data_IF_517952162112
#
_entry.id   IF_517952162112
#
_cell.length_a   1.000
_cell.length_b   1.000
_cell.length_c   1.000
_cell.angle_alpha   90.00
_cell.angle_beta   90.00
_cell.angle_gamma   90.00
#
_symmetry.space_group_name_H-M   'P 1'
#
loop_
_entity.id
_entity.type
_entity.pdbx_description
1 polymer ?
#
# COMPACT_ATOMS: atom_id res chain seq x y z
N UNK A 1 30.39 -8.55 14.68
CA UNK A 1 29.28 -8.48 13.94
C UNK A 1 29.63 -10.36 13.87
N UNK A 2 28.19 -11.18 14.08
CA UNK A 2 28.54 -12.47 13.63
C UNK A 2 28.06 -12.75 12.46
N UNK A 3 29.53 -13.51 11.79
CA UNK A 3 29.55 -14.21 10.54
C UNK A 3 28.62 -15.13 9.86
N UNK A 4 27.26 -14.90 9.12
CA UNK A 4 26.63 -15.16 8.34
C UNK A 4 27.16 -16.50 7.93
N UNK A 5 26.93 -17.56 8.36
CA UNK A 5 27.29 -18.53 6.64
C UNK A 5 26.23 -19.00 6.43
N UNK A 6 25.15 -18.03 4.85
CA UNK A 6 24.45 -18.73 4.29
C UNK A 6 24.73 -19.46 3.49
N UNK A 7 24.06 -20.64 3.15
CA UNK A 7 24.81 -21.71 2.11
C UNK A 7 24.36 -20.65 0.85
N UNK A 8 25.68 -20.69 0.00
CA UNK A 8 26.26 -19.90 -1.14
C UNK A 8 25.60 -20.37 -2.14
N UNK A 9 25.72 -21.87 -2.19
CA UNK A 9 25.88 -22.62 -3.49
C UNK A 9 24.51 -23.92 -2.84
N UNK A 10 23.75 -24.35 -3.83
CA UNK A 10 22.94 -25.61 -3.98
C UNK A 10 23.13 -26.85 -3.10
N UNK A 11 24.61 -27.20 -3.26
CA UNK A 11 25.62 -28.24 -3.17
C UNK A 11 25.78 -27.85 -1.65
N UNK A 12 25.80 -27.01 -0.70
CA UNK A 12 26.13 -26.75 0.16
C UNK A 12 24.72 -26.43 1.57
N UNK A 13 23.99 -27.24 2.02
CA UNK A 13 22.92 -27.29 3.41
C UNK A 13 23.93 -26.64 3.91
N UNK A 14 23.17 -25.59 5.15
CA UNK A 14 24.02 -25.49 7.00
C UNK A 14 22.46 -26.44 7.62
N UNK A 15 23.49 -26.52 8.33
CA UNK A 15 22.59 -27.28 9.68
C UNK A 15 22.84 -26.32 10.94
N UNK A 16 22.01 -26.14 11.51
CA UNK A 16 21.68 -25.04 12.19
C UNK A 16 21.44 -25.96 13.41
N UNK A 17 21.98 -25.92 14.75
CA UNK A 17 21.81 -26.81 15.60
C UNK A 17 21.62 -25.81 17.41
N UNK A 18 21.20 -26.61 18.43
CA UNK A 18 21.01 -25.84 19.76
C UNK A 18 20.26 -24.27 19.60
N UNK A 19 18.95 -24.08 19.19
CA UNK A 19 18.02 -23.30 19.05
C UNK A 19 16.88 -23.70 20.08
N UNK A 20 16.32 -22.78 20.24
CA UNK A 20 14.82 -23.09 20.86
C UNK A 20 13.87 -22.63 19.72
N UNK A 21 13.65 -23.50 18.40
CA UNK A 21 13.26 -23.31 16.99
C UNK A 21 11.41 -23.70 17.68
N UNK A 22 10.95 -22.59 17.81
CA UNK A 22 9.08 -22.29 17.26
C UNK A 22 8.64 -23.09 15.46
N UNK A 23 8.00 -24.32 15.56
CA UNK A 23 7.47 -24.37 13.82
C UNK A 23 6.52 -24.07 13.48
N UNK A 24 5.62 -23.93 14.64
CA UNK A 24 3.81 -23.71 14.31
C UNK A 24 3.61 -24.99 13.82
N UNK A 25 3.95 -26.40 14.13
CA UNK A 25 3.98 -27.41 13.52
C UNK A 25 2.85 -28.07 15.06
N UNK A 26 1.84 -28.96 15.10
CA UNK A 26 0.71 -29.08 16.25
C UNK A 26 1.81 -30.46 16.54
N UNK A 27 2.29 -31.30 15.52
CA UNK A 27 2.97 -32.66 15.87
C UNK A 27 4.42 -32.18 16.33
N UNK A 28 5.12 -31.29 16.46
CA UNK A 28 6.49 -31.23 16.77
C UNK A 28 6.13 -29.18 16.82
N UNK A 29 5.56 -28.96 18.09
CA UNK A 29 5.93 -27.85 18.08
C UNK A 29 7.49 -26.82 17.89
N UNK A 30 8.14 -27.62 18.84
CA UNK A 30 9.37 -26.96 19.08
C UNK A 30 10.46 -27.70 18.77
N UNK A 31 11.69 -27.18 18.35
CA UNK A 31 12.69 -28.35 17.68
C UNK A 31 13.95 -27.67 18.18
N UNK A 32 14.90 -28.09 18.31
CA UNK A 32 16.54 -27.63 18.39
C UNK A 32 17.53 -27.40 17.42
N UNK A 33 17.24 -27.78 16.16
CA UNK A 33 17.81 -27.67 15.30
C UNK A 33 17.44 -27.94 13.77
N UNK A 34 17.73 -27.79 12.69
CA UNK A 34 17.25 -27.87 11.72
C UNK A 34 18.44 -27.82 10.40
N UNK A 35 18.11 -28.30 9.21
CA UNK A 35 19.18 -28.21 7.46
C UNK A 35 18.50 -27.47 6.72
N UNK A 36 19.28 -26.14 6.42
CA UNK A 36 18.61 -25.47 5.49
C UNK A 36 19.20 -25.26 4.28
N UNK A 37 18.97 -25.89 3.23
CA UNK A 37 19.36 -25.73 1.57
C UNK A 37 19.19 -24.07 0.86
N UNK A 38 20.11 -24.11 0.10
CA UNK A 38 20.27 -23.07 -0.60
C UNK A 38 18.72 -22.54 -0.90
N UNK A 39 17.94 -23.64 -1.37
CA UNK A 39 16.44 -23.38 -1.86
C UNK A 39 15.60 -22.70 -1.24
N UNK A 40 16.14 -22.98 0.57
CA UNK A 40 14.76 -21.85 1.12
C UNK A 40 14.36 -22.40 1.99
N UNK A 41 13.49 -24.23 1.42
CA UNK A 41 13.04 -24.61 2.24
C UNK A 41 13.38 -25.92 3.33
N UNK A 42 13.39 -25.46 4.13
CA UNK A 42 13.20 -26.97 4.92
C UNK A 42 13.78 -28.37 4.62
N UNK A 43 14.72 -28.77 4.83
CA UNK A 43 15.02 -30.02 4.48
C UNK A 43 14.60 -31.21 5.79
N UNK A 44 15.20 -30.94 7.05
CA UNK A 44 14.88 -31.56 7.72
C UNK A 44 14.82 -31.12 9.10
N UNK A 45 13.75 -31.35 10.22
CA UNK A 45 13.81 -30.27 11.80
C UNK A 45 13.97 -31.34 12.83
N UNK A 46 14.72 -31.24 13.94
CA UNK A 46 15.01 -32.36 14.83
C UNK A 46 15.30 -31.63 15.89
N UNK A 47 15.88 -32.62 16.77
CA UNK A 47 16.93 -31.90 18.00
C UNK A 47 18.16 -31.85 17.07
N UNK A 48 18.98 -31.26 18.37
CA UNK A 48 20.44 -30.72 17.77
C UNK A 48 21.32 -32.07 17.53
N UNK A 49 20.98 -33.37 18.47
CA UNK A 49 21.64 -34.44 17.96
C UNK A 49 21.50 -34.97 16.85
N UNK A 50 20.18 -35.40 16.63
CA UNK A 50 19.60 -35.80 15.53
C UNK A 50 20.18 -35.09 13.90
N UNK A 51 20.23 -33.52 14.10
CA UNK A 51 20.70 -32.69 13.23
C UNK A 51 22.15 -32.65 13.04
N UNK A 52 22.66 -33.07 14.00
CA UNK A 52 24.42 -33.18 14.21
C UNK A 52 24.60 -34.37 13.65
N UNK A 53 23.94 -35.55 13.74
CA UNK A 53 24.26 -36.75 13.28
C UNK A 53 24.08 -36.76 11.91
N UNK A 54 23.44 -36.18 11.06
CA UNK A 54 23.27 -36.18 9.94
C UNK A 54 24.09 -35.30 9.21
N UNK A 55 24.08 -34.11 9.84
CA UNK A 55 25.45 -33.00 9.38
C UNK A 55 26.78 -33.69 9.30
N UNK A 56 27.48 -34.71 10.29
CA UNK A 56 27.89 -35.49 10.53
C UNK A 56 29.15 -36.54 9.46
N UNK A 57 27.45 -37.15 9.09
CA UNK A 57 27.38 -38.02 7.95
C UNK A 57 27.65 -37.26 6.58
N UNK A 58 26.89 -36.19 6.30
CA UNK A 58 27.31 -35.75 5.22
C UNK A 58 27.99 -34.84 5.34
N UNK A 59 28.98 -34.15 5.73
CA UNK A 59 30.33 -33.24 6.22
C UNK A 59 29.22 -31.92 6.08
N UNK A 60 27.95 -31.51 6.37
CA UNK A 60 27.09 -30.21 6.60
C UNK A 60 28.37 -29.16 7.36
N UNK A 61 28.54 -27.96 6.53
CA UNK A 61 28.97 -26.70 7.99
C UNK A 61 27.62 -26.92 8.87
N UNK A 62 27.62 -26.69 10.19
CA UNK A 62 27.06 -26.57 11.56
C UNK A 62 27.00 -25.00 11.87
N UNK A 63 25.92 -24.63 12.12
CA UNK A 63 25.81 -23.36 13.16
C UNK A 63 25.61 -23.41 14.40
N UNK A 64 26.08 -23.16 15.62
CA UNK A 64 25.47 -23.06 16.78
C UNK A 64 24.43 -21.85 17.00
N UNK A 65 23.30 -21.85 16.90
CA UNK A 65 22.40 -21.10 17.20
C UNK A 65 22.32 -20.31 18.68
N UNK A 66 23.04 -21.03 19.97
CA UNK A 66 23.33 -20.34 21.54
C UNK A 66 22.14 -20.22 21.92
N UNK A 67 20.95 -21.21 21.73
CA UNK A 67 20.16 -21.44 22.12
C UNK A 67 19.06 -20.39 22.20
N UNK A 68 19.48 -19.41 20.99
CA UNK A 68 18.05 -18.26 20.60
C UNK A 68 17.16 -18.53 20.04
N UNK A 69 16.36 -18.05 20.40
CA UNK A 69 14.77 -18.08 19.61
C UNK A 69 14.95 -18.00 18.25
N UNK A 70 14.28 -18.87 17.78
CA UNK A 70 13.69 -18.84 15.92
C UNK A 70 12.52 -19.04 15.79
N UNK A 71 11.54 -18.19 15.10
CA UNK A 71 10.63 -18.30 15.19
C UNK A 71 10.11 -18.35 13.29
N UNK A 72 9.05 -18.79 12.52
CA UNK A 72 8.35 -18.31 11.51
C UNK A 72 8.52 -16.77 11.39
N UNK A 73 8.73 -16.01 9.98
CA UNK A 73 8.62 -14.86 9.68
C UNK A 73 8.03 -14.62 10.03
N UNK A 74 7.23 -13.57 9.89
CA UNK A 74 5.90 -12.30 9.95
C UNK A 74 5.59 -12.17 8.58
N UNK A 75 3.87 -12.26 8.90
CA UNK A 75 3.30 -12.16 7.50
C UNK A 75 1.95 -11.11 7.74
N UNK A 76 2.38 -10.12 7.01
CA UNK A 76 1.43 -8.53 7.40
C UNK A 76 0.49 -8.74 5.93
N UNK A 77 -0.62 -9.19 6.83
CA UNK A 77 -2.30 -9.39 5.77
C UNK A 77 -2.68 -8.51 5.08
N UNK A 78 -2.39 -6.94 5.48
CA UNK A 78 -2.68 -6.32 4.79
C UNK A 78 -2.09 -4.53 5.24
N UNK A 79 -1.05 -4.37 3.40
CA UNK A 79 -0.42 -3.04 3.45
C UNK A 79 -0.50 -2.70 2.28
N UNK A 80 0.14 -1.14 2.58
CA UNK A 80 0.28 -0.51 0.97
C UNK A 80 1.77 -0.09 0.79
N UNK A 81 2.48 -0.95 0.58
CA UNK A 81 3.94 -1.20 0.76
C UNK A 81 4.64 -0.02 -0.26
N UNK A 82 3.83 0.68 -1.70
CA UNK A 82 4.65 1.34 -2.56
C UNK A 82 3.92 2.59 -1.71
N UNK A 83 2.75 2.80 -1.64
CA UNK A 83 2.40 4.12 -0.76
C UNK A 83 3.16 4.53 0.45
N UNK A 84 3.37 3.78 1.43
CA UNK A 84 4.34 3.93 2.40
C UNK A 84 5.40 3.95 2.16
N UNK A 85 6.12 3.69 1.08
CA UNK A 85 7.42 4.22 1.02
C UNK A 85 7.69 5.46 0.39
N UNK A 86 6.60 5.84 -0.94
CA UNK A 86 6.44 7.59 -1.20
C UNK A 86 6.36 7.81 0.28
N UNK A 87 5.51 7.82 0.63
CA UNK A 87 5.40 8.87 1.91
C UNK A 87 6.34 9.34 2.71
N UNK A 88 7.45 7.99 3.20
CA UNK A 88 8.47 8.45 3.71
C UNK A 88 9.52 9.28 2.77
N UNK A 89 9.49 8.84 1.60
CA UNK A 89 10.63 9.27 0.75
C UNK A 89 10.33 10.45 0.28
N UNK A 90 8.95 10.83 -0.15
CA UNK A 90 9.24 12.08 -1.21
C UNK A 90 7.66 13.03 -0.34
N UNK A 91 6.80 12.45 0.89
CA UNK A 91 6.23 13.91 1.39
C UNK A 91 6.89 13.91 2.75
N UNK A 92 6.28 15.15 2.99
CA UNK A 92 7.05 16.00 4.07
C UNK A 92 5.88 15.70 5.22
N UNK A 93 6.44 15.20 6.29
CA UNK A 93 5.35 14.91 7.83
C UNK A 93 4.99 17.12 8.08
N UNK A 94 3.70 17.16 7.57
CA UNK A 94 3.65 18.28 8.80
C UNK A 94 3.12 18.12 9.93
N UNK A 95 4.12 18.48 10.96
CA UNK A 95 3.72 18.20 12.68
C UNK A 95 2.25 18.62 12.99
N UNK A 96 1.48 17.99 13.97
CA UNK A 96 0.50 18.18 14.52
C UNK A 96 0.39 20.06 15.53
N UNK A 97 1.82 20.54 15.51
CA UNK A 97 1.66 21.94 15.80
C UNK A 97 1.55 22.98 14.59
N UNK A 98 2.09 22.38 13.47
CA UNK A 98 1.90 23.48 12.55
C UNK A 98 0.61 24.45 12.11
N UNK A 99 0.85 25.46 11.76
CA UNK A 99 -0.43 26.31 11.94
C UNK A 99 -0.31 27.43 11.03
N UNK A 100 -1.09 28.67 10.35
CA UNK A 100 -1.03 29.48 9.28
C UNK A 100 0.39 30.01 9.45
N UNK A 101 1.13 30.11 10.20
CA UNK A 101 2.45 31.02 10.57
C UNK A 101 3.49 30.30 10.08
N UNK A 102 3.62 29.13 9.99
CA UNK A 102 4.55 28.11 10.31
C UNK A 102 4.60 26.89 8.66
N UNK A 103 3.48 26.91 8.30
CA UNK A 103 2.78 25.91 6.92
C UNK A 103 4.14 26.72 5.62
N UNK A 104 3.87 27.64 5.63
CA UNK A 104 5.05 28.12 4.32
C UNK A 104 6.53 27.96 4.38
N UNK A 105 6.96 27.92 5.63
CA UNK A 105 8.47 27.37 5.84
C UNK A 105 8.52 26.06 5.82
N UNK A 106 7.59 25.47 6.26
CA UNK A 106 7.78 23.49 6.17
C UNK A 106 7.44 23.12 4.76
N UNK A 107 6.69 24.10 3.89
CA UNK A 107 6.42 23.79 2.90
C UNK A 107 7.52 24.61 1.72
N UNK A 108 8.33 25.39 2.11
CA UNK A 108 9.37 25.39 1.12
C UNK A 108 10.88 24.58 1.15
N UNK A 109 10.65 24.03 2.55
CA UNK A 109 12.41 22.95 2.20
C UNK A 109 12.07 21.83 1.60
N UNK A 110 10.87 21.50 1.56
CA UNK A 110 10.12 20.14 0.56
C UNK A 110 9.34 20.21 -0.01
N UNK A 111 8.87 19.82 -1.14
CA UNK A 111 7.47 19.67 -1.93
C UNK A 111 6.47 18.83 -1.21
N UNK A 112 5.45 18.98 -0.49
CA UNK A 112 4.53 18.86 0.70
C UNK A 112 3.15 18.70 -0.04
N UNK A 113 2.49 17.88 0.74
CA UNK A 113 1.27 17.35 0.88
C UNK A 113 0.39 17.46 2.70
N UNK A 114 -0.26 18.65 2.84
CA UNK A 114 -0.77 18.40 4.51
C UNK A 114 -1.27 19.41 4.75
N UNK A 115 -2.79 19.65 5.60
CA UNK A 115 -3.39 19.97 6.11
C UNK A 115 -3.48 21.35 6.29
N UNK A 116 -4.38 22.26 6.29
CA UNK A 116 -4.85 23.46 6.52
C UNK A 116 -6.57 23.96 6.74
N UNK A 117 -7.19 24.63 7.29
CA UNK A 117 -8.25 25.16 7.30
C UNK A 117 -8.77 26.37 6.73
N UNK A 118 -7.74 26.91 6.09
CA UNK A 118 -7.60 28.13 5.62
C UNK A 118 -6.07 28.17 4.07
N UNK A 119 -7.37 28.00 2.96
CA UNK A 119 -6.65 27.35 1.82
C UNK A 119 -6.28 28.84 1.06
N UNK A 120 -6.76 29.90 1.81
CA UNK A 120 -6.24 30.88 1.12
C UNK A 120 -4.50 31.57 0.86
N UNK A 121 -3.92 30.93 2.24
CA UNK A 121 -2.71 31.35 2.09
C UNK A 121 -1.53 30.39 1.57
N UNK A 122 -2.32 29.25 1.28
CA UNK A 122 -1.64 28.46 -0.03
C UNK A 122 -1.69 29.18 -1.21
N UNK A 123 -2.91 29.91 -1.58
CA UNK A 123 -2.83 30.39 -2.93
C UNK A 123 -1.97 31.94 -2.98
N UNK A 124 -1.46 32.47 -1.62
CA UNK A 124 -0.82 33.71 -1.29
C UNK A 124 0.64 33.18 -1.79
N UNK A 125 1.13 32.13 -1.05
CA UNK A 125 2.34 31.35 -0.33
C UNK A 125 2.63 30.69 -1.91
N UNK A 126 2.02 30.04 -2.95
CA UNK A 126 2.19 29.58 -4.16
C UNK A 126 1.19 29.95 -5.23
N UNK A 127 1.56 31.19 -5.71
CA UNK A 127 0.64 31.26 -6.57
C UNK A 127 0.55 30.71 -8.16
N UNK A 128 1.54 30.22 -8.65
CA UNK A 128 2.16 29.44 -9.83
C UNK A 128 2.74 28.19 -9.95
N UNK A 129 2.65 27.73 -8.24
CA UNK A 129 2.97 26.43 -7.98
C UNK A 129 1.99 25.37 -7.47
N UNK A 130 1.84 24.17 -8.16
CA UNK A 130 0.36 23.43 -8.04
C UNK A 130 0.85 22.98 -6.52
N UNK A 131 -0.25 22.92 -5.65
CA UNK A 131 -0.21 22.68 -4.07
C UNK A 131 -1.55 21.70 -3.97
N UNK A 132 -0.61 20.35 -3.64
CA UNK A 132 -1.96 19.71 -3.14
C UNK A 132 -1.80 19.11 -1.76
N UNK A 133 -2.96 19.15 -0.66
CA UNK A 133 -2.64 18.96 0.40
C UNK A 133 -3.58 17.64 0.65
N UNK A 134 -3.19 16.54 1.38
CA UNK A 134 -3.96 15.68 1.58
C UNK A 134 -3.91 16.01 3.06
N UNK A 135 -5.32 15.22 3.92
CA UNK A 135 -5.33 15.23 5.17
C UNK A 135 -5.44 14.05 5.86
N UNK A 136 -5.74 13.39 7.68
CA UNK A 136 -5.51 12.49 7.87
C UNK A 136 -6.54 11.56 7.73
N UNK A 137 -7.64 11.89 7.43
CA UNK A 137 -8.48 10.44 6.91
C UNK A 137 -7.90 10.13 5.20
N UNK A 138 -7.23 10.82 4.95
CA UNK A 138 -7.15 10.02 3.34
C UNK A 138 -8.01 10.08 2.55
N UNK A 139 -9.22 10.80 2.90
CA UNK A 139 -9.89 11.29 2.00
C UNK A 139 -10.74 12.50 1.75
N UNK A 140 -9.74 12.98 1.91
CA UNK A 140 -9.99 14.77 1.56
C UNK A 140 -8.63 15.41 1.19
N UNK A 141 -8.48 15.88 0.09
CA UNK A 141 -7.63 16.46 -0.13
C UNK A 141 -7.91 18.30 -0.54
N UNK A 142 -6.70 19.07 -0.10
CA UNK A 142 -7.19 20.66 -0.47
C UNK A 142 -5.92 21.03 -1.39
N UNK A 143 -6.47 21.80 -2.47
CA UNK A 143 -5.74 22.07 -3.62
C UNK A 143 -5.78 23.75 -3.20
N UNK A 144 -4.26 24.22 -3.95
CA UNK A 144 -4.62 25.63 -4.28
C UNK A 144 -5.34 25.87 -5.45
N UNK A 145 -5.48 27.26 -6.40
CA UNK A 145 -5.82 27.82 -7.49
C UNK A 145 -5.03 27.37 -8.38
N UNK A 146 -3.91 27.20 -8.73
CA UNK A 146 -3.08 26.74 -9.50
C UNK A 146 -3.22 25.40 -9.46
N UNK A 147 -3.46 24.31 -8.63
CA UNK A 147 -3.64 22.86 -8.68
C UNK A 147 -5.05 22.43 -9.37
N UNK A 148 -5.79 23.51 -9.12
CA UNK A 148 -7.30 22.95 -9.33
C UNK A 148 -7.74 23.19 -11.00
N UNK A 149 -6.61 24.41 -11.53
CA UNK A 149 -6.78 24.35 -12.89
C UNK A 149 -5.73 23.77 -13.02
N UNK A 150 -4.82 22.43 -12.95
CA UNK A 150 -3.73 21.85 -13.60
C UNK A 150 -4.43 20.42 -13.55
N UNK A 151 -5.53 20.17 -12.48
CA UNK A 151 -6.82 19.02 -12.78
C UNK A 151 -7.95 19.00 -13.79
N UNK A 152 -8.18 20.42 -14.62
CA UNK A 152 -8.83 20.40 -15.23
C UNK A 152 -10.35 21.39 -14.23
N UNK A 153 -10.39 21.78 -13.12
CA UNK A 153 -11.12 22.18 -12.24
C UNK A 153 -11.89 23.54 -12.56
N UNK A 154 -12.59 23.47 -13.38
CA UNK A 154 -13.26 25.16 -13.88
C UNK A 154 -13.89 25.65 -12.77
N UNK A 155 -13.66 27.34 -12.84
CA UNK A 155 -14.80 27.86 -11.70
C UNK A 155 -16.39 27.36 -11.68
N UNK A 156 -16.95 27.56 -10.50
CA UNK A 156 -18.38 27.61 -11.01
C UNK A 156 -19.23 28.42 -11.54
N UNK A 157 -19.00 29.40 -11.92
CA UNK A 157 -19.60 30.46 -12.77
C UNK A 157 -19.35 30.23 -14.21
N UNK A 158 -18.65 29.07 -14.48
CA UNK A 158 -17.93 28.54 -15.76
C UNK A 158 -18.34 27.49 -15.72
N UNK A 159 -19.06 26.53 -14.90
CA UNK A 159 -19.95 25.00 -14.96
C UNK A 159 -21.27 25.51 -15.67
N UNK A 160 -21.26 24.03 -16.41
CA UNK A 160 -22.81 24.53 -16.97
C UNK A 160 -23.10 23.23 -16.84
N UNK A 161 -22.60 22.69 -16.26
CA UNK A 161 -23.21 21.34 -15.32
C UNK A 161 -22.18 20.96 -13.61
N UNK A 162 -23.37 20.35 -12.60
CA UNK A 162 -22.97 20.45 -11.32
C UNK A 162 -21.21 19.45 -11.29
N UNK A 163 -20.54 19.57 -10.16
CA UNK A 163 -19.05 18.93 -10.49
C UNK A 163 -19.67 17.22 -9.97
N UNK A 164 -18.90 16.50 -10.31
CA UNK A 164 -18.83 14.78 -10.10
C UNK A 164 -19.63 15.31 -8.60
N UNK A 165 -19.95 14.37 -8.16
CA UNK A 165 -20.17 13.55 -6.71
C UNK A 165 -19.13 13.51 -5.76
N UNK A 166 -19.36 14.58 -4.65
CA UNK A 166 -17.80 14.58 -3.71
C UNK A 166 -17.36 15.75 -3.97
N UNK A 167 -17.58 16.23 -4.57
CA UNK A 167 -16.90 17.69 -4.74
C UNK A 167 -17.73 18.64 -3.99
N UNK A 168 -17.24 18.96 -2.85
CA UNK A 168 -17.93 20.41 -2.17
C UNK A 168 -17.50 21.39 -2.28
N UNK A 169 -17.46 22.39 -3.29
CA UNK A 169 -17.28 23.81 -3.70
C UNK A 169 -17.26 24.86 -2.91
N UNK A 170 -16.70 25.33 -1.64
CA UNK A 170 -17.45 26.55 -1.36
C UNK A 170 -16.39 27.81 -1.60
N UNK A 171 -16.80 28.60 -1.90
CA UNK A 171 -16.26 30.50 -2.26
C UNK A 171 -16.28 30.98 -1.27
N UNK A 172 -14.85 31.67 -0.30
CA UNK A 172 -15.21 32.16 0.55
C UNK A 172 -14.73 33.70 -0.22
N UNK A 173 -14.87 34.91 -0.42
CA UNK A 173 -14.22 35.99 -0.47
C UNK A 173 -13.87 36.40 -1.99
N UNK A 174 -14.49 34.90 -2.82
CA UNK A 174 -13.84 35.57 -4.55
C UNK A 174 -12.64 34.63 -4.91
N UNK A 175 -12.04 34.61 -4.50
CA UNK A 175 -10.81 33.48 -4.61
C UNK A 175 -11.24 32.31 -4.58
N UNK A 176 -10.66 31.52 -5.26
CA UNK A 176 -10.73 29.95 -5.56
C UNK A 176 -9.87 28.88 -4.70
N UNK A 177 -10.80 28.18 -3.44
CA UNK A 177 -10.40 27.71 -2.53
C UNK A 177 -11.34 26.60 -2.22
N UNK A 178 -10.75 24.94 -2.25
CA UNK A 178 -11.33 24.04 -2.71
C UNK A 178 -11.00 23.01 -2.17
N UNK A 179 -11.83 22.17 -1.07
CA UNK A 179 -11.51 21.10 -0.21
C UNK A 179 -12.26 19.80 -1.15
N UNK A 180 -11.37 19.12 -1.70
CA UNK A 180 -12.01 17.34 -2.42
C UNK A 180 -12.13 16.59 -1.55
N UNK A 181 -13.50 16.18 -1.60
CA UNK A 181 -13.54 14.43 -0.76
C UNK A 181 -13.97 13.54 -1.64
N UNK A 182 -13.71 12.32 -0.94
CA UNK A 182 -14.10 10.74 -2.12
C UNK A 182 -13.37 10.63 -3.34
N UNK A 183 -15.07 10.84 -3.95
CA UNK A 183 -14.62 10.64 -5.40
C UNK A 183 -13.76 12.00 -5.97
N UNK A 184 -13.91 13.00 -5.77
CA UNK A 184 -13.16 14.41 -6.06
C UNK A 184 -11.80 14.29 -6.17
N UNK A 185 -11.27 13.86 -5.15
CA UNK A 185 -9.40 13.83 -5.10
C UNK A 185 -9.48 12.43 -6.33
N UNK A 186 -10.29 11.10 -5.93
CA UNK A 186 -9.94 9.89 -6.83
C UNK A 186 -9.74 10.58 -8.50
N UNK A 187 -10.36 11.91 -8.98
CA UNK A 187 -10.40 12.26 -10.13
C UNK A 187 -8.94 13.18 -10.12
N UNK A 188 -9.05 14.01 -9.02
CA UNK A 188 -7.38 14.40 -8.97
C UNK A 188 -6.53 13.61 -8.82
N UNK A 189 -6.52 12.70 -8.56
CA UNK A 189 -5.29 11.62 -8.18
C UNK A 189 -4.96 10.62 -9.95
N UNK A 190 -5.49 10.89 -10.78
CA UNK A 190 -5.61 10.48 -12.07
C UNK A 190 -4.95 11.20 -12.99
N UNK A 191 -5.34 12.89 -12.30
CA UNK A 191 -4.16 13.72 -12.96
C UNK A 191 -2.70 14.02 -12.54
N UNK A 192 -2.66 13.61 -11.25
CA UNK A 192 -1.17 13.38 -11.42
C UNK A 192 0.08 12.91 -11.85
N UNK A 193 0.87 13.50 -11.96
CA UNK A 193 2.29 12.47 -13.30
C UNK A 193 2.59 11.17 -12.15
N UNK A 194 2.02 9.93 -12.95
CA UNK A 194 3.03 9.11 -12.93
C UNK A 194 3.81 9.04 -12.79
N UNK A 195 4.28 8.26 -11.51
CA UNK A 195 5.90 8.57 -10.96
C UNK A 195 6.75 7.37 -12.69
N UNK A 196 8.38 7.97 -12.63
CA UNK A 196 8.98 7.08 -13.71
C UNK A 196 9.69 5.67 -12.98
N UNK A 197 9.51 4.41 -13.60
CA UNK A 197 9.75 3.21 -12.60
C UNK A 197 10.92 3.01 -11.68
N UNK A 198 12.03 3.77 -12.00
CA UNK A 198 13.20 3.93 -11.33
C UNK A 198 12.96 4.62 -9.68
N UNK A 199 12.06 5.44 -9.58
CA UNK A 199 11.14 6.34 -8.44
C UNK A 199 10.75 4.94 -7.60
N UNK A 200 9.56 4.50 -8.29
CA UNK A 200 8.75 3.43 -7.79
C UNK A 200 9.86 2.02 -7.23
N UNK A 201 10.49 1.96 -7.78
CA UNK A 201 11.56 0.82 -7.54
C UNK A 201 12.01 1.56 -6.43
N UNK A 202 12.29 2.55 -6.15
CA UNK A 202 13.22 2.93 -4.79
C UNK A 202 12.51 2.80 -3.62
N UNK A 203 11.07 3.67 -3.85
CA UNK A 203 9.84 3.81 -3.03
C UNK A 203 9.93 1.83 -2.41
N UNK A 204 9.46 1.11 -3.58
CA UNK A 204 9.00 -0.39 -3.21
C UNK A 204 10.39 -0.62 -2.25
N UNK A 205 11.62 -0.63 -2.95
CA UNK A 205 12.74 -0.77 -1.73
C UNK A 205 12.93 -0.60 -0.32
N UNK A 206 12.62 1.05 -0.11
CA UNK A 206 12.09 1.41 1.28
C UNK A 206 11.19 0.50 2.03
N UNK A 207 10.32 0.37 1.30
CA UNK A 207 9.42 -0.04 1.94
C UNK A 207 9.59 -1.56 2.58
N UNK A 208 10.37 -2.44 1.53
CA UNK A 208 10.62 -4.15 1.47
C UNK A 208 11.70 -4.02 3.14
N UNK A 209 12.83 -3.02 2.59
CA UNK A 209 13.49 -2.55 4.06
C UNK A 209 13.42 -2.30 4.97
N UNK A 210 11.77 -1.83 5.22
CA UNK A 210 11.16 -1.82 6.82
C UNK A 210 10.76 -2.70 6.82
N UNK A 211 9.81 -3.51 6.62
CA UNK A 211 9.48 -4.88 6.58
C UNK A 211 10.63 -5.80 7.11
N UNK A 212 11.57 -5.53 6.64
CA UNK A 212 12.63 -7.04 7.15
C UNK A 212 13.50 -6.02 8.42
N UNK A 213 13.39 -4.79 9.17
CA UNK A 213 13.47 -4.49 10.72
C UNK A 213 12.41 -5.02 11.46
N UNK A 214 11.56 -5.47 11.16
CA UNK A 214 10.22 -6.03 11.95
C UNK A 214 9.99 -7.85 11.92
N UNK A 215 11.20 -8.28 10.68
CA UNK A 215 10.94 -9.64 10.54
C UNK A 215 10.04 -9.65 9.11
N UNK A 216 9.51 -9.13 8.84
CA UNK A 216 8.55 -9.32 7.54
C UNK A 216 9.28 -10.19 6.73
N UNK A 217 8.58 -10.73 6.24
CA UNK A 217 8.84 -11.32 4.42
C UNK A 217 7.69 -11.63 3.62
N UNK A 218 6.32 -11.86 3.97
CA UNK A 218 5.46 -11.60 3.23
C UNK A 218 4.58 -10.60 3.51
N UNK A 219 3.78 -10.32 2.57
CA UNK A 219 2.72 -9.02 2.40
C UNK A 219 1.48 -9.28 1.73
N UNK A 220 0.68 -8.91 1.78
CA UNK A 220 -0.47 -8.17 0.93
C UNK A 220 -0.41 -7.20 0.79
N UNK A 221 -0.44 -6.67 -0.61
CA UNK A 221 -0.67 -5.30 -1.32
C UNK A 221 -2.39 -5.06 -1.58
N UNK A 222 -2.73 -4.14 -1.25
CA UNK A 222 -4.06 -3.80 -1.10
C UNK A 222 -4.38 -2.90 -2.11
N UNK A 223 -3.77 -2.92 -3.02
CA UNK A 223 -3.93 -1.61 -3.57
C UNK A 223 -3.17 -1.34 -5.03
N UNK A 224 -2.55 -2.82 -5.51
CA UNK A 224 -1.65 -3.00 -6.72
C UNK A 224 -1.96 -2.20 -8.07
N UNK A 225 -1.42 -1.81 -8.75
CA UNK A 225 -1.25 -0.86 -9.88
C UNK A 225 -0.61 -1.16 -10.82
N UNK A 226 -0.62 -0.83 -11.92
CA UNK A 226 0.24 -1.49 -13.33
C UNK A 226 1.50 -0.62 -13.23
N UNK A 227 1.58 0.07 -13.11
CA UNK A 227 3.10 1.22 -12.60
C UNK A 227 4.14 0.12 -11.30
N UNK A 228 2.86 0.16 -10.01
CA UNK A 228 3.45 -0.47 -9.76
C UNK A 228 4.15 -2.53 -9.76
N UNK A 229 3.12 -2.83 -10.95
CA UNK A 229 3.77 -4.44 -11.27
C UNK A 229 4.79 -4.46 -11.79
N UNK A 230 4.72 -3.41 -12.94
CA UNK A 230 6.34 -3.48 -13.87
C UNK A 230 7.00 -3.18 -12.61
N UNK A 231 7.12 -2.43 -12.03
CA UNK A 231 8.41 -1.98 -11.02
C UNK A 231 8.76 -3.02 -10.29
N UNK A 232 8.09 -4.24 -9.95
CA UNK A 232 7.94 -4.92 -9.11
C UNK A 232 8.79 -6.35 -10.20
N UNK A 233 7.96 -6.39 -11.27
CA UNK A 233 8.89 -7.34 -12.37
C UNK A 233 10.33 -6.72 -12.83
N UNK A 234 10.73 -5.73 -12.77
CA UNK A 234 12.37 -4.99 -12.93
C UNK A 234 12.87 -5.48 -11.81
N UNK A 235 12.26 -5.25 -10.60
CA UNK A 235 13.14 -5.63 -9.25
C UNK A 235 13.50 -7.20 -9.30
N UNK A 236 12.29 -8.28 -9.66
CA UNK A 236 12.60 -9.33 -10.02
C UNK A 236 13.73 -9.66 -10.58
N UNK A 237 13.60 -9.28 -11.69
CA UNK A 237 14.57 -9.05 -12.80
C UNK A 237 15.91 -9.08 -12.70
N UNK A 238 16.58 -7.71 -11.82
CA UNK A 238 17.58 -7.29 -11.21
C UNK A 238 17.53 -8.06 -9.80
N UNK A 239 17.32 -9.35 -9.51
CA UNK A 239 17.22 -9.54 -8.59
C UNK A 239 17.44 -9.20 -7.48
N UNK A 240 16.79 -8.28 -7.00
CA UNK A 240 16.79 -6.94 -5.87
C UNK A 240 15.22 -7.08 -5.31
N UNK A 241 13.87 -7.84 -5.74
CA UNK A 241 13.32 -8.10 -5.21
C UNK A 241 13.49 -9.13 -3.84
N UNK A 242 13.07 -8.91 -2.82
CA UNK A 242 13.41 -9.28 -1.26
C UNK A 242 12.38 -9.99 -0.04
N UNK A 243 10.99 -9.84 -0.54
CA UNK A 243 9.88 -9.68 -0.42
C UNK A 243 9.04 -10.48 -0.76
N UNK A 244 8.27 -11.44 -0.41
CA UNK A 244 7.06 -11.97 -0.88
C UNK A 244 5.92 -10.86 -1.00
N UNK A 245 5.38 -11.15 -1.61
CA UNK A 245 4.21 -10.49 -2.55
C UNK A 245 2.99 -10.48 -3.17
N UNK A 246 1.91 -10.35 -2.33
CA UNK A 246 0.34 -10.85 -2.95
C UNK A 246 -0.14 -9.75 -3.57
N UNK A 247 -0.16 -9.41 -4.31
CA UNK A 247 -0.30 -8.24 -5.11
C UNK A 247 -2.02 -8.63 -5.30
N UNK A 248 -2.76 -7.68 -4.80
CA UNK A 248 -4.33 -7.26 -4.72
C UNK A 248 -4.59 -6.43 -5.57
N UNK A 249 -5.30 -6.60 -7.15
CA UNK A 249 -5.52 -5.34 -7.98
C UNK A 249 -6.93 -5.45 -7.26
N UNK A 250 -7.22 -3.56 -7.64
CA UNK A 250 -8.15 -3.21 -7.24
C UNK A 250 -9.49 -3.36 -8.55
N UNK A 251 -10.60 -3.66 -8.20
CA UNK A 251 -11.95 -4.13 -8.77
C UNK A 251 -12.68 -2.72 -8.59
N UNK A 252 -13.27 -1.74 -9.76
CA UNK A 252 -14.20 -1.23 -9.57
C UNK A 252 -13.65 -0.30 -8.62
N UNK A 253 -12.60 0.48 -8.08
CA UNK A 253 -12.14 1.44 -7.80
C UNK A 253 -11.29 2.53 -8.32
N UNK A 254 -11.25 3.39 -8.60
CA UNK A 254 -9.78 4.60 -9.02
C UNK A 254 -8.91 5.12 -7.98
N UNK A 255 -9.72 4.84 -6.66
CA UNK A 255 -9.13 5.95 -6.08
C UNK A 255 -7.59 5.69 -5.16
N UNK A 256 -7.75 4.37 -4.60
CA UNK A 256 -6.54 4.01 -4.06
C UNK A 256 -5.27 3.97 -4.43
N UNK A 257 -5.81 2.74 -6.32
CA UNK A 257 -4.99 2.44 -6.95
C UNK A 257 -3.78 4.16 -8.05
N UNK A 258 -4.81 4.97 -7.85
CA UNK A 258 -4.48 6.15 -8.56
C UNK A 258 -4.36 5.20 -10.29
N UNK A 259 -5.26 4.96 -10.66
CA UNK A 259 -5.61 4.61 -12.12
C UNK A 259 -6.94 4.29 -12.86
N UNK A 260 -6.96 4.34 -13.88
CA UNK A 260 -8.30 4.27 -14.60
C UNK A 260 -9.20 3.14 -14.67
N UNK A 261 -10.22 2.80 -14.67
CA UNK A 261 -11.02 1.46 -14.43
C UNK A 261 -10.83 1.07 -15.26
N UNK A 262 -10.87 1.32 -16.80
CA UNK A 262 -10.34 1.18 -18.02
C UNK A 262 -9.20 0.06 -18.06
N UNK A 263 -7.86 0.80 -17.34
CA UNK A 263 -6.94 -0.13 -16.91
C UNK A 263 -6.33 -1.04 -16.15
N UNK A 264 -7.44 -0.45 -15.36
CA UNK A 264 -7.33 -1.73 -14.08
C UNK A 264 -7.94 -3.22 -14.41
N UNK A 265 -9.27 -3.04 -15.34
CA UNK A 265 -9.31 -3.95 -16.17
C UNK A 265 -8.59 -4.17 -17.06
N UNK A 266 -8.04 -3.84 -17.71
CA UNK A 266 -7.14 -4.57 -18.85
C UNK A 266 -6.34 -5.20 -17.76
N UNK A 267 -5.44 -4.93 -17.22
CA UNK A 267 -4.00 -5.41 -15.88
C UNK A 267 -4.47 -6.85 -15.27
N UNK A 268 -5.88 -6.71 -14.71
CA UNK A 268 -6.73 -7.99 -14.53
C UNK A 268 -6.96 -9.17 -15.64
N UNK A 269 -7.10 -7.89 -16.83
CA UNK A 269 -6.83 -9.30 -17.56
C UNK A 269 -5.42 -9.94 -17.97
N UNK A 270 -4.79 -9.28 -17.49
CA UNK A 270 -3.22 -10.05 -17.76
C UNK A 270 -2.31 -9.92 -16.26
N UNK A 271 -3.02 -10.35 -15.58
CA UNK A 271 -2.54 -10.31 -14.40
C UNK A 271 -1.38 -11.07 -13.76
N UNK A 272 -1.86 -12.35 -14.28
CA UNK A 272 -0.95 -13.26 -14.23
C UNK A 272 0.27 -13.58 -15.12
N UNK A 273 0.59 -12.42 -15.75
CA UNK A 273 1.85 -12.30 -16.93
C UNK A 273 2.87 -11.35 -16.00
N UNK A 274 2.38 -10.98 -14.56
CA UNK A 274 3.58 -10.06 -13.60
C UNK A 274 4.00 -11.39 -12.80
N UNK A 275 3.00 -12.74 -12.46
CA UNK A 275 3.96 -13.62 -11.99
C UNK A 275 5.20 -14.00 -11.96
N UNK A 276 5.41 -13.76 -10.65
CA UNK A 276 7.10 -14.28 -10.47
C UNK A 276 7.69 -15.28 -9.43
N UNK A 277 8.45 -15.47 -8.76
CA UNK A 277 9.09 -15.78 -7.62
C UNK A 277 8.98 -15.22 -6.50
N UNK A 278 8.77 -14.18 -6.31
CA UNK A 278 8.58 -13.54 -5.12
C UNK A 278 7.40 -12.76 -5.42
N UNK A 279 6.02 -12.95 -6.65
CA UNK A 279 5.48 -12.03 -6.71
C UNK A 279 3.85 -12.93 -7.25
N UNK A 280 2.91 -12.97 -6.39
CA UNK A 280 1.72 -13.54 -6.60
C UNK A 280 0.48 -12.45 -6.93
N UNK A 281 -0.14 -12.71 -7.89
CA UNK A 281 -0.88 -11.47 -8.85
C UNK A 281 -2.38 -12.04 -8.71
N UNK A 282 -2.78 -13.61 -8.13
CA UNK A 282 -3.66 -14.35 -8.10
C UNK A 282 -5.21 -13.47 -7.15
N UNK A 283 -4.69 -11.96 -6.93
CA UNK A 283 -5.56 -12.01 -5.72
C UNK A 283 -6.95 -10.20 -6.43
N UNK A 284 -7.50 -10.44 -5.93
CA UNK A 284 -8.54 -9.15 -6.00
C UNK A 284 -8.74 -8.46 -5.09
N UNK A 285 -8.67 -6.95 -4.91
CA UNK A 285 -9.14 -6.16 -3.74
C UNK A 285 -11.02 -5.39 -4.43
N UNK A 286 -11.97 -5.45 -3.56
CA UNK A 286 -12.92 -5.12 -3.50
C UNK A 286 -12.76 -3.78 -2.86
N UNK A 287 -13.75 -2.59 -2.71
CA UNK A 287 -13.95 -2.22 -1.63
C UNK A 287 -15.12 -1.78 -1.89
N UNK A 288 -15.92 -1.76 -0.30
CA UNK A 288 -17.38 -1.92 -0.29
C UNK A 288 -17.88 -0.18 0.41
N UNK A 289 -16.33 0.02 1.40
CA UNK A 289 -17.31 1.26 1.38
C UNK A 289 -16.13 2.23 2.87
N UNK A 290 -15.92 3.40 3.15
CA UNK A 290 -15.49 3.96 4.02
C UNK A 290 -14.95 3.64 5.21
N UNK A 291 -14.36 4.05 5.94
CA UNK A 291 -14.21 3.90 7.77
C UNK A 291 -15.35 5.01 7.85
N UNK A 292 -15.36 4.93 9.50
CA UNK A 292 -15.96 6.07 10.68
C UNK A 292 -14.70 6.81 10.90
N UNK A 293 -14.75 8.14 10.73
CA UNK A 293 -13.44 9.12 10.65
C UNK A 293 -14.18 10.47 10.57
N UNK A 294 -13.74 11.57 11.34
CA UNK A 294 -14.24 12.64 11.65
C UNK A 294 -13.31 13.10 10.47
N UNK A 295 -13.70 14.81 10.15
CA UNK A 295 -14.77 15.54 10.55
C UNK A 295 -16.48 14.84 9.64
N UNK A 296 -16.30 13.88 8.74
CA UNK A 296 -17.79 13.44 8.41
C UNK A 296 -17.25 11.84 7.75
N UNK A 297 -18.56 11.12 7.70
CA UNK A 297 -18.43 9.74 7.63
C UNK A 297 -17.85 9.16 6.28
N UNK A 298 -16.72 8.61 6.32
CA UNK A 298 -16.55 8.35 4.74
C UNK A 298 -17.17 6.97 4.15
N UNK A 299 -18.26 6.24 5.41
CA UNK A 299 -18.79 5.02 5.33
C UNK A 299 -20.13 5.51 4.89
N UNK A 300 -21.01 4.49 4.28
CA UNK A 300 -22.10 4.70 3.98
C UNK A 300 -22.99 4.43 5.33
N UNK A 301 -23.83 5.63 5.83
CA UNK A 301 -24.78 5.72 7.26
C UNK A 301 -25.88 5.01 6.87
N UNK A 302 -26.91 4.48 8.10
CA UNK A 302 -27.82 4.52 8.07
C UNK A 302 -28.49 5.13 8.72
N UNK A 303 -30.16 5.88 8.41
CA UNK A 303 -31.21 6.42 8.25
C UNK A 303 -31.48 5.81 9.48
N UNK A 304 -32.72 6.79 10.82
CA UNK A 304 -33.45 6.23 11.53
C UNK A 304 -34.55 5.02 11.63
N UNK A 305 -34.07 4.46 10.48
CA UNK A 305 -35.48 3.46 9.87
C UNK A 305 -34.56 2.13 9.18
N UNK A 306 -32.68 2.32 9.39
CA UNK A 306 -32.04 1.18 9.04
C UNK A 306 -31.26 1.14 8.04
N UNK A 307 -32.24 2.27 6.72
CA UNK A 307 -31.73 2.40 5.43
C UNK A 307 -30.61 3.42 4.76
N UNK A 308 -30.04 2.63 3.79
CA UNK A 308 -28.63 3.36 3.69
C UNK A 308 -29.23 5.41 3.23
N UNK A 309 -28.18 5.99 4.15
CA UNK A 309 -28.85 7.19 4.05
C UNK A 309 -28.23 8.31 2.84
N UNK A 310 -29.55 8.55 2.05
CA UNK A 310 -28.69 9.29 0.96
C UNK A 310 -28.28 10.39 0.84
N UNK A 311 -28.00 11.23 1.77
CA UNK A 311 -27.51 12.13 2.01
C UNK A 311 -25.72 12.15 2.33
N UNK A 312 -25.21 10.89 2.44
CA UNK A 312 -24.23 10.81 2.48
C UNK A 312 -23.76 9.56 1.76
N UNK A 313 -23.38 10.28 -0.22
CA UNK A 313 -24.08 9.35 -1.20
C UNK A 313 -22.06 8.53 -1.25
N UNK A 314 -22.24 7.76 -0.50
CA UNK A 314 -20.95 6.87 -1.30
C UNK A 314 -21.31 5.69 -2.76
N UNK A 315 -20.69 5.96 -3.51
CA UNK A 315 -20.72 5.30 -4.90
C UNK A 315 -22.02 5.00 -4.98
N UNK A 316 -22.66 5.73 -5.05
CA UNK A 316 -24.41 5.10 -6.05
C UNK A 316 -24.00 5.58 -7.71
N UNK A 317 -23.18 5.16 -7.69
CA UNK A 317 -23.06 5.05 -9.87
C UNK A 317 -23.09 3.38 -9.32
N UNK A 318 -24.30 3.01 -10.17
CA UNK A 318 -24.87 1.50 -10.26
C UNK A 318 -24.44 0.58 -9.88
N UNK A 319 -25.27 -0.56 -9.12
CA UNK A 319 -24.78 -1.54 -8.40
C UNK A 319 -24.32 -2.53 -8.84
N UNK A 320 -23.06 -2.81 -8.87
CA UNK A 320 -22.93 -4.39 -8.65
C UNK A 320 -22.51 -5.03 -7.35
N UNK A 321 -22.77 -5.74 -6.57
CA UNK A 321 -23.41 -6.02 -5.87
C UNK A 321 -24.92 -5.72 -4.75
N UNK A 322 -25.94 -5.48 -5.30
CA UNK A 322 -26.93 -5.98 -4.55
C UNK A 322 -27.75 -6.74 -5.72
N UNK A 323 -27.17 -8.07 -5.94
CA UNK A 323 -27.83 -9.21 -6.69
C UNK A 323 -29.13 -9.53 -5.44
N UNK A 324 -30.36 -9.53 -5.85
CA UNK A 324 -31.48 -10.19 -5.43
C UNK A 324 -31.09 -11.85 -4.97
N UNK A 325 -31.28 -12.26 -3.63
CA UNK A 325 -31.52 -13.68 -4.43
C UNK A 325 -31.73 -14.65 -4.76
N UNK A 326 -32.94 -14.32 -5.11
CA UNK A 326 -33.93 -14.01 -6.22
C UNK A 326 -33.33 -14.68 -7.81
N UNK A 327 -31.64 -14.08 -8.22
CA UNK A 327 -31.35 -14.31 -9.14
C UNK A 327 -30.28 -15.34 -8.75
N UNK A 328 -29.79 -16.18 -7.80
CA UNK A 328 -28.93 -17.43 -7.95
C UNK A 328 -30.01 -18.79 -8.08
N UNK A 329 -30.98 -18.56 -8.52
CA UNK A 329 -31.81 -19.62 -9.17
C UNK A 329 -32.40 -19.34 -10.75
N UNK A 330 -31.47 -20.17 -11.41
CA UNK A 330 -31.78 -20.24 -13.01
C UNK A 330 -30.59 -19.92 -13.79
N UNK A 331 -30.38 -21.45 -14.23
CA UNK A 331 -29.33 -21.84 -15.73
C UNK A 331 -28.14 -22.62 -14.46
#
# INVERSE_FOLDING_TARGET
MAKHYPSKTSNNPVAYLNGRVYTVDKSQPLASGFILPTAGTFEVVGTTDEILSIAKVRGLVTYDLRQQFIMPDMYDEHTHLLSAGEKRQLQTGIGGETNEHSLGITLKDRHCLYKFSKVKYLCEQFPDTPVLVRDTSLHKVLLNTEGLKRIGVIPEAERTVPPPRGVDVRRVDGMMTEELMEAGPGDAWLKLPVWPLPRIKKSTIYGINSCHKFGIALIQEASANTVYLHGLRELEEENKLKLDINTHIMCGNKFFPCESLGSLKSLLDVAEDFKSKHVDTRFVKFWLDGPRVEPGPTHCTLNGEGEPDPKIPFFMARPFLLMSPSTIQGE
#
